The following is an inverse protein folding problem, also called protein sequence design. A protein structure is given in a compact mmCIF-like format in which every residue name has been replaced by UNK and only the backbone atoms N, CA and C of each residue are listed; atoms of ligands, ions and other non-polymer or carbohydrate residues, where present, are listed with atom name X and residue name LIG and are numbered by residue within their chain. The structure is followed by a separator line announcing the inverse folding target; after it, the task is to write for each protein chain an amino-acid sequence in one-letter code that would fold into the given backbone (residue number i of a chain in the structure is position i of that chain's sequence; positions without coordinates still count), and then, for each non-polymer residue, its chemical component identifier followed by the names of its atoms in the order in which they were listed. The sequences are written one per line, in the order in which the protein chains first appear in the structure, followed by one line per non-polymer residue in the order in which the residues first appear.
data_IF_071058778572
#
_entry.id   IF_071058778572
#
_cell.length_a   1.000
_cell.length_b   1.000
_cell.length_c   1.000
_cell.angle_alpha   90.00
_cell.angle_beta   90.00
_cell.angle_gamma   90.00
#
_symmetry.space_group_name_H-M   'P 1'
#
loop_
_entity.id
_entity.type
_entity.pdbx_description
1 polymer ?
#
# COMPACT_ATOMS: atom_id res chain seq x y z
N UNK A 1 -11.33 -36.31 -38.19
CA UNK A 1 -11.07 -36.92 -36.45
C UNK A 1 -12.41 -36.09 -35.70
N UNK A 2 -13.65 -36.48 -35.35
CA UNK A 2 -14.33 -35.47 -34.86
C UNK A 2 -14.10 -35.86 -32.83
N UNK A 3 -13.99 -34.41 -33.28
CA UNK A 3 -13.24 -33.89 -31.71
C UNK A 3 -14.89 -34.06 -30.78
N UNK A 4 -15.28 -34.87 -29.78
CA UNK A 4 -16.54 -35.02 -29.20
C UNK A 4 -16.82 -33.93 -28.55
N UNK A 5 -17.97 -33.25 -28.26
CA UNK A 5 -18.36 -32.26 -27.40
C UNK A 5 -18.04 -32.28 -25.94
N UNK A 6 -17.84 -33.09 -25.57
CA UNK A 6 -17.37 -33.26 -24.22
C UNK A 6 -16.02 -33.14 -24.00
N UNK A 7 -14.85 -32.83 -25.25
CA UNK A 7 -13.63 -32.66 -25.59
C UNK A 7 -13.46 -31.72 -25.51
N UNK A 8 -14.52 -30.84 -26.09
CA UNK A 8 -14.23 -29.25 -26.31
C UNK A 8 -15.05 -28.64 -25.24
N UNK A 9 -15.62 -29.35 -24.14
CA UNK A 9 -16.31 -28.44 -23.10
C UNK A 9 -15.40 -28.78 -22.05
N UNK A 10 -14.14 -30.02 -22.00
CA UNK A 10 -12.98 -30.10 -21.04
C UNK A 10 -11.90 -29.12 -21.47
N UNK A 11 -11.54 -28.88 -22.55
CA UNK A 11 -10.55 -27.52 -22.94
C UNK A 11 -11.32 -26.53 -22.27
N UNK A 12 -12.51 -25.89 -22.94
CA UNK A 12 -12.78 -24.57 -22.63
C UNK A 12 -13.14 -24.41 -21.08
N UNK A 13 -13.24 -25.56 -20.31
CA UNK A 13 -12.82 -25.30 -18.47
C UNK A 13 -11.35 -25.25 -18.57
N UNK A 14 -10.59 -25.97 -19.09
CA UNK A 14 -9.25 -26.02 -18.08
C UNK A 14 -8.81 -24.48 -18.74
N UNK A 15 -8.90 -24.07 -20.30
CA UNK A 15 -8.94 -22.86 -20.89
C UNK A 15 -9.13 -21.42 -19.47
N UNK A 16 -10.11 -21.28 -18.93
CA UNK A 16 -11.03 -20.61 -18.12
C UNK A 16 -10.08 -20.96 -17.03
N UNK A 17 -9.83 -21.94 -16.34
CA UNK A 17 -9.21 -22.33 -14.39
C UNK A 17 -7.81 -21.56 -15.17
N UNK A 18 -6.83 -21.73 -16.02
CA UNK A 18 -5.71 -21.23 -16.77
C UNK A 18 -5.78 -19.76 -16.52
N UNK A 19 -7.00 -19.18 -17.49
CA UNK A 19 -7.04 -17.60 -17.33
C UNK A 19 -7.56 -17.27 -16.13
N UNK A 20 -8.42 -17.66 -15.36
CA UNK A 20 -8.54 -17.36 -13.88
C UNK A 20 -7.21 -18.07 -13.12
N UNK A 21 -6.16 -18.74 -13.08
CA UNK A 21 -5.15 -18.94 -12.43
C UNK A 21 -4.18 -17.74 -12.50
N UNK A 22 -4.08 -17.65 -14.20
CA UNK A 22 -2.81 -16.73 -14.31
C UNK A 22 -3.02 -15.01 -14.29
N UNK A 23 -4.84 -14.58 -13.96
CA UNK A 23 -5.05 -13.62 -13.83
C UNK A 23 -5.36 -13.33 -12.09
N UNK A 24 -5.31 -14.32 -11.27
CA UNK A 24 -5.36 -14.30 -10.41
C UNK A 24 -3.76 -14.26 -9.30
N UNK A 25 -2.59 -14.85 -9.72
CA UNK A 25 -1.35 -15.12 -9.63
C UNK A 25 -0.92 -13.60 -9.29
N UNK A 26 -0.75 -13.03 -8.90
CA UNK A 26 -0.35 -11.80 -8.14
C UNK A 26 0.91 -11.85 -8.34
N UNK A 27 1.70 -12.04 -9.30
CA UNK A 27 3.32 -12.42 -9.89
C UNK A 27 3.98 -11.08 -9.26
N UNK A 28 3.64 -9.80 -9.67
CA UNK A 28 4.47 -8.88 -8.97
C UNK A 28 4.55 -8.56 -7.37
N UNK A 29 3.15 -9.00 -6.45
CA UNK A 29 3.44 -8.85 -5.43
C UNK A 29 4.64 -9.91 -4.59
N UNK A 30 4.36 -10.74 -5.16
CA UNK A 30 5.94 -12.32 -5.40
C UNK A 30 6.89 -11.38 -5.47
N UNK A 31 7.14 -11.25 -6.75
CA UNK A 31 8.72 -10.83 -6.54
C UNK A 31 9.03 -9.29 -5.82
N UNK A 32 8.24 -8.68 -5.33
CA UNK A 32 8.47 -7.66 -4.57
C UNK A 32 8.67 -8.28 -3.04
N UNK A 33 8.21 -9.58 -2.29
CA UNK A 33 8.08 -9.62 -1.26
C UNK A 33 9.83 -10.43 -1.62
N UNK A 34 9.98 -10.96 -2.63
CA UNK A 34 11.44 -11.79 -3.27
C UNK A 34 12.50 -10.32 -2.96
N UNK A 35 12.16 -9.12 -3.24
CA UNK A 35 13.22 -8.29 -3.73
C UNK A 35 13.39 -7.87 -2.34
N UNK A 36 12.62 -7.39 -1.17
CA UNK A 36 12.45 -7.01 -0.01
C UNK A 36 13.45 -8.23 0.64
N UNK A 37 12.79 -9.44 0.66
CA UNK A 37 13.86 -10.27 1.58
C UNK A 37 15.54 -10.58 1.14
N UNK A 38 15.59 -9.83 -0.21
CA UNK A 38 16.93 -10.09 -0.82
C UNK A 38 17.48 -8.68 -0.03
N UNK A 39 16.94 -7.37 -0.21
CA UNK A 39 17.49 -6.60 0.53
C UNK A 39 17.42 -6.55 2.44
N UNK A 40 16.87 -7.19 2.66
CA UNK A 40 16.67 -7.52 4.60
C UNK A 40 18.11 -8.45 4.61
N UNK A 41 18.73 -9.07 3.38
CA UNK A 41 20.03 -9.57 3.98
C UNK A 41 21.16 -8.95 3.25
N UNK A 42 21.12 -7.93 2.91
CA UNK A 42 22.15 -6.80 2.82
C UNK A 42 22.63 -6.07 3.51
N UNK A 43 23.73 -5.09 3.73
CA UNK A 43 24.51 -4.43 5.17
C UNK A 43 23.32 -3.10 4.74
N UNK A 44 22.67 -2.58 6.22
CA UNK A 44 21.92 -1.82 6.10
C UNK A 44 22.31 -1.09 5.44
N UNK A 45 23.22 0.10 5.44
CA UNK A 45 23.79 0.91 4.55
C UNK A 45 23.47 0.67 2.62
N UNK A 46 23.45 -0.13 2.44
CA UNK A 46 23.10 -1.16 1.36
C UNK A 46 21.55 -1.22 0.81
N UNK A 47 21.44 -1.38 1.83
CA UNK A 47 19.43 -1.34 1.09
C UNK A 47 19.05 0.12 0.42
N UNK A 48 17.77 -0.32 -0.37
CA UNK A 48 17.36 0.60 -0.93
C UNK A 48 16.08 0.82 -1.33
N UNK A 49 15.12 1.89 -1.40
CA UNK A 49 13.75 1.76 -1.67
C UNK A 49 13.21 1.01 -3.10
N UNK A 50 12.56 -0.06 -2.87
CA UNK A 50 12.05 -0.79 -3.87
C UNK A 50 10.70 -0.69 -4.57
N UNK A 51 10.67 0.22 -5.71
CA UNK A 51 9.20 -0.10 -6.43
C UNK A 51 8.85 -1.16 -6.80
N UNK A 52 7.54 -1.25 -7.01
CA UNK A 52 6.80 -2.56 -7.94
C UNK A 52 5.32 -1.77 -8.17
N UNK A 53 5.01 -1.83 -9.35
CA UNK A 53 3.53 -1.57 -10.09
C UNK A 53 2.63 -2.49 -9.87
N UNK A 54 1.59 -2.47 -10.18
CA UNK A 54 0.47 -3.39 -9.94
C UNK A 54 0.76 -4.79 -8.88
N UNK A 55 0.78 -4.41 -7.37
CA UNK A 55 1.62 -5.14 -6.44
C UNK A 55 0.00 -5.57 -6.04
N UNK A 56 -1.20 -5.51 -6.02
CA UNK A 56 -2.21 -5.04 -5.40
C UNK A 56 -3.21 -5.35 -6.67
N UNK A 57 -4.24 -6.61 -7.03
CA UNK A 57 -5.10 -6.71 -7.82
C UNK A 57 -5.93 -6.08 -7.34
N UNK A 58 -6.90 -5.32 -8.33
CA UNK A 58 -8.32 -4.68 -7.99
C UNK A 58 -9.20 -5.27 -7.01
N UNK A 59 -9.17 -6.82 -6.55
CA UNK A 59 -10.19 -7.70 -6.01
C UNK A 59 -10.09 -6.76 -4.37
N UNK A 60 -9.31 -5.60 -4.32
CA UNK A 60 -9.54 -5.18 -2.86
C UNK A 60 -9.72 -3.71 -3.07
N UNK A 61 -11.06 -3.28 -4.12
CA UNK A 61 -10.92 -1.72 -4.20
C UNK A 61 -11.44 -1.37 -2.32
N UNK A 62 -10.41 -0.56 -2.24
CA UNK A 62 -11.01 0.51 -1.31
C UNK A 62 -12.00 1.60 -1.90
N UNK A 63 -12.77 2.34 -1.48
CA UNK A 63 -13.96 3.26 -1.96
C UNK A 63 -13.38 4.41 -1.01
N UNK A 64 -13.67 5.48 -1.59
CA UNK A 64 -14.37 7.12 -0.84
C UNK A 64 -15.32 6.71 0.88
N UNK A 65 -16.21 6.04 0.47
CA UNK A 65 -16.83 5.74 1.63
C UNK A 65 -15.92 5.07 2.33
N UNK A 66 -15.40 3.58 2.24
CA UNK A 66 -14.94 2.90 3.23
C UNK A 66 -13.97 4.14 3.91
N UNK A 67 -13.00 5.02 2.93
CA UNK A 67 -12.21 5.80 3.64
C UNK A 67 -12.48 6.81 4.90
N UNK A 68 -13.72 7.21 4.16
CA UNK A 68 -14.98 8.49 5.30
C UNK A 68 -15.12 7.33 6.33
N UNK A 69 -15.59 6.27 6.67
CA UNK A 69 -16.58 5.29 7.10
C UNK A 69 -14.90 5.05 8.23
N UNK A 70 -13.36 4.64 7.99
CA UNK A 70 -12.30 4.79 8.82
C UNK A 70 -12.21 5.92 9.56
N UNK A 71 -12.53 7.17 8.88
CA UNK A 71 -12.40 8.50 9.93
C UNK A 71 -13.21 8.39 10.80
N UNK A 72 -14.25 8.23 10.63
CA UNK A 72 -15.30 8.21 11.95
C UNK A 72 -15.08 7.42 12.84
N UNK A 73 -14.74 5.78 12.16
CA UNK A 73 -14.61 4.90 13.09
C UNK A 73 -13.43 5.38 14.61
N UNK A 74 -11.99 6.19 13.10
CA UNK A 74 -11.49 6.04 14.35
C UNK A 74 -11.43 7.76 15.33
N UNK A 75 -12.25 8.65 15.38
CA UNK A 75 -12.71 9.76 15.76
C UNK A 75 -13.68 8.85 16.96
N UNK A 76 -14.27 7.97 16.56
CA UNK A 76 -14.72 7.27 18.03
C UNK A 76 -14.43 6.65 18.75
N UNK A 77 -13.03 6.39 18.24
CA UNK A 77 -12.10 5.46 19.43
C UNK A 77 -10.42 5.96 19.46
N UNK A 78 -10.81 7.39 19.26
CA UNK A 78 -9.52 8.37 19.40
C UNK A 78 -8.16 7.80 18.84
N UNK A 79 -8.28 7.11 17.80
CA UNK A 79 -7.20 6.70 16.71
C UNK A 79 -7.10 7.13 15.32
N UNK A 80 -7.55 8.29 15.32
CA UNK A 80 -7.66 9.38 14.28
C UNK A 80 -6.82 10.58 14.64
N UNK A 81 -5.79 11.00 14.29
CA UNK A 81 -4.83 12.12 13.84
C UNK A 81 -5.32 13.01 12.83
N UNK A 82 -4.65 14.43 12.69
CA UNK A 82 -4.59 15.35 12.30
C UNK A 82 -3.21 15.92 11.59
N UNK A 83 -2.83 15.39 10.61
CA UNK A 83 -1.28 15.75 10.58
C UNK A 83 -1.55 17.30 9.49
N UNK A 84 -1.51 18.37 10.32
CA UNK A 84 -1.07 19.96 9.79
C UNK A 84 0.04 20.54 10.27
N UNK A 85 0.00 21.31 9.42
CA UNK A 85 0.89 22.69 9.47
C UNK A 85 0.07 23.64 10.72
N UNK A 86 1.03 23.29 11.86
CA UNK A 86 1.04 23.96 13.17
C UNK A 86 1.25 25.58 12.53
N UNK A 87 1.51 25.73 11.95
CA UNK A 87 1.97 27.19 11.74
C UNK A 87 1.27 27.99 10.73
N UNK A 88 0.35 27.30 9.94
CA UNK A 88 -0.77 27.83 9.03
C UNK A 88 -2.42 26.89 8.77
N UNK A 89 -3.29 27.33 8.78
CA UNK A 89 -4.61 26.52 8.73
C UNK A 89 -4.53 26.62 7.21
N UNK A 90 -4.17 27.06 6.59
CA UNK A 90 -4.18 27.09 5.24
C UNK A 90 -4.23 26.40 4.03
N UNK A 91 -3.14 24.95 4.88
CA UNK A 91 -2.97 23.62 3.98
C UNK A 91 -4.01 22.83 4.66
N UNK A 92 -4.51 22.09 4.09
CA UNK A 92 -5.62 20.93 4.27
C UNK A 92 -4.75 19.74 5.07
N UNK A 93 -5.51 19.52 5.85
CA UNK A 93 -4.84 18.33 7.29
C UNK A 93 -4.59 17.01 5.88
N UNK A 94 -4.25 16.22 6.45
CA UNK A 94 -4.26 14.71 6.50
C UNK A 94 -4.79 14.28 7.46
N UNK A 95 -5.45 13.48 7.27
CA UNK A 95 -6.00 12.45 8.45
C UNK A 95 -5.28 10.88 8.25
N UNK A 96 -4.24 10.63 9.83
CA UNK A 96 -3.63 9.74 10.34
C UNK A 96 -4.70 9.08 10.90
N UNK A 97 -5.13 7.62 10.21
CA UNK A 97 -5.96 6.49 11.20
C UNK A 97 -5.01 5.47 11.78
N UNK A 98 -5.15 5.61 12.87
CA UNK A 98 -4.02 4.19 13.81
C UNK A 98 -5.41 3.07 13.58
N UNK A 99 -4.59 2.12 14.50
CA UNK A 99 -5.54 1.01 14.39
C UNK A 99 -6.40 -0.02 13.67
N UNK A 100 -5.91 0.05 12.59
CA UNK A 100 -6.17 -0.23 10.70
C UNK A 100 -6.50 -1.92 11.09
N UNK A 101 -6.19 -2.76 12.12
CA UNK A 101 -6.55 -3.81 12.09
C UNK A 101 -8.18 -3.92 12.85
N UNK A 102 -8.78 -3.21 13.30
CA UNK A 102 -10.07 -3.46 14.01
C UNK A 102 -10.77 -2.75 12.88
N UNK A 103 -10.77 -2.65 11.91
CA UNK A 103 -11.40 -1.64 10.63
C UNK A 103 -12.00 -1.99 10.07
N UNK A 104 -13.39 -1.88 8.86
CA UNK A 104 -13.59 -2.04 7.78
C UNK A 104 -12.16 -2.78 6.63
N UNK A 105 -11.26 -2.27 6.90
CA UNK A 105 -10.07 -2.27 6.22
C UNK A 105 -9.12 -3.70 6.34
N UNK A 106 -9.73 -4.18 7.49
CA UNK A 106 -9.19 -5.02 7.98
C UNK A 106 -8.82 -6.54 6.77
N UNK A 107 -9.69 -6.80 5.87
CA UNK A 107 -9.75 -7.94 5.13
C UNK A 107 -8.09 -7.23 4.09
N UNK A 108 -8.42 -5.63 3.73
CA UNK A 108 -6.90 -6.27 2.74
C UNK A 108 -5.84 -5.58 3.42
N UNK A 109 -5.71 -5.35 4.66
CA UNK A 109 -4.39 -5.25 5.98
C UNK A 109 -4.13 -7.19 5.95
N UNK A 110 -5.04 -7.91 6.40
CA UNK A 110 -4.64 -9.02 5.91
C UNK A 110 -4.73 -10.15 4.46
N UNK A 111 -5.21 -9.42 3.58
CA UNK A 111 -4.66 -10.02 2.25
C UNK A 111 -3.01 -9.74 1.62
N UNK A 112 -2.22 -8.11 2.82
CA UNK A 112 -1.67 -7.82 2.52
C UNK A 112 -0.01 -8.32 3.64
N UNK A 113 -0.76 -8.46 4.56
CA UNK A 113 0.08 -9.28 5.10
C UNK A 113 0.37 -10.85 4.74
N UNK A 114 -0.59 -11.60 4.62
CA UNK A 114 -0.64 -12.74 3.58
C UNK A 114 0.54 -12.93 2.29
N UNK A 115 0.34 -12.08 1.16
CA UNK A 115 1.39 -11.16 0.14
C UNK A 115 2.65 -11.47 0.62
N UNK A 116 2.60 -10.70 1.65
CA UNK A 116 3.81 -10.06 2.20
C UNK A 116 4.87 -10.95 3.22
N UNK A 117 3.78 -12.22 3.54
CA UNK A 117 4.02 -13.31 4.36
C UNK A 117 4.62 -12.42 6.07
N UNK A 118 4.33 -10.88 5.94
CA UNK A 118 4.50 -10.65 7.23
C UNK A 118 4.00 -11.01 8.85
N UNK A 119 4.76 -11.06 9.84
CA UNK A 119 4.53 -11.44 11.58
C UNK A 119 3.16 -9.96 10.92
N UNK A 120 2.57 -9.96 12.02
CA UNK A 120 1.11 -9.44 12.27
C UNK A 120 1.78 -8.45 13.19
N UNK A 121 1.81 -6.92 12.58
CA UNK A 121 2.66 -6.36 13.39
C UNK A 121 1.29 -4.89 13.60
N UNK A 122 1.40 -4.16 14.81
CA UNK A 122 0.30 -3.50 15.35
C UNK A 122 0.39 -2.13 14.68
N UNK A 123 1.47 -1.81 14.08
CA UNK A 123 1.62 0.01 13.14
C UNK A 123 1.02 -0.61 11.32
N UNK A 124 -0.08 -0.49 11.32
CA UNK A 124 -0.80 -0.42 10.09
C UNK A 124 -1.74 0.99 10.12
N UNK A 125 -1.32 1.80 9.59
CA UNK A 125 -2.10 3.34 9.35
C UNK A 125 -2.64 3.73 8.19
N UNK A 126 -3.66 4.14 7.68
CA UNK A 126 -4.25 4.88 6.82
C UNK A 126 -3.92 6.47 6.59
N UNK A 127 -3.50 6.88 5.63
CA UNK A 127 -3.14 8.65 5.52
C UNK A 127 -4.16 9.00 3.92
N UNK A 128 -5.02 9.30 4.69
CA UNK A 128 -6.22 10.36 4.10
C UNK A 128 -6.17 11.51 3.74
N UNK A 129 -5.67 12.11 2.70
CA UNK A 129 -5.68 13.83 1.55
C UNK A 129 -7.08 13.76 1.60
N UNK A 130 -7.42 14.78 1.52
CA UNK A 130 -8.81 15.39 0.42
C UNK A 130 -8.49 16.47 -0.49
N UNK A 131 -7.29 16.92 -0.83
CA UNK A 131 -6.24 18.00 -1.15
C UNK A 131 -5.35 17.67 -2.25
N UNK A 132 -5.15 18.01 -3.03
CA UNK A 132 -3.31 18.10 -3.65
C UNK A 132 -2.44 18.69 -2.88
N UNK A 133 -2.76 19.60 -1.87
CA UNK A 133 -2.39 20.52 -1.40
C UNK A 133 -2.12 20.12 0.38
N UNK A 134 -2.73 19.02 0.24
CA UNK A 134 -2.92 18.30 2.12
C UNK A 134 -1.33 18.41 2.40
N UNK A 135 -1.56 18.77 4.22
CA UNK A 135 0.29 18.54 4.31
C UNK A 135 0.39 17.14 5.10
N UNK A 136 1.47 16.87 4.72
CA UNK A 136 2.20 15.50 5.00
C UNK A 136 3.08 15.46 6.12
N UNK A 137 3.67 14.30 6.26
CA UNK A 137 4.64 14.53 7.40
C UNK A 137 5.92 15.04 7.56
N UNK A 138 6.10 15.74 6.19
CA UNK A 138 7.16 16.58 5.38
C UNK A 138 8.59 15.35 5.33
N UNK A 139 9.65 15.91 4.78
CA UNK A 139 11.27 14.89 4.67
C UNK A 139 11.16 14.48 6.21
N UNK A 140 11.06 12.65 6.72
CA UNK A 140 11.57 12.02 7.66
C UNK A 140 12.51 10.77 7.34
N UNK A 141 12.04 10.12 8.25
CA UNK A 141 12.57 8.36 8.31
C UNK A 141 11.93 7.47 9.07
N UNK A 142 11.32 6.54 9.25
CA UNK A 142 11.24 5.67 10.02
C UNK A 142 12.68 4.96 10.99
N UNK A 143 12.82 5.12 12.21
CA UNK A 143 14.08 4.80 12.76
C UNK A 143 13.86 3.16 13.07
N UNK A 144 12.57 2.90 13.57
CA UNK A 144 12.29 1.78 14.27
C UNK A 144 12.16 0.36 13.24
N UNK A 145 11.49 0.79 12.22
CA UNK A 145 11.08 -0.18 11.16
C UNK A 145 11.17 0.26 9.73
N UNK A 146 11.15 -1.16 8.92
CA UNK A 146 10.47 -0.57 7.60
C UNK A 146 9.94 -0.82 7.23
N UNK A 147 9.05 0.16 6.66
CA UNK A 147 7.73 0.40 5.77
C UNK A 147 7.38 -0.05 4.90
N UNK A 148 6.05 -0.69 4.32
CA UNK A 148 5.59 -0.66 2.76
C UNK A 148 4.93 -0.11 2.70
N UNK A 149 4.64 0.74 2.11
CA UNK A 149 3.13 2.32 1.34
C UNK A 149 2.92 0.98 0.20
N UNK A 150 1.23 1.39 0.39
CA UNK A 150 0.33 1.19 -0.87
C UNK A 150 -0.17 2.31 -1.34
N UNK A 151 -0.50 2.70 -2.35
CA UNK A 151 -1.60 3.57 -3.07
C UNK A 151 -2.75 2.64 -2.79
N UNK A 152 -3.76 3.04 -2.15
CA UNK A 152 -5.23 2.46 -2.67
C UNK A 152 -6.54 3.06 -3.06
N UNK A 153 -6.13 4.91 -3.40
CA UNK A 153 -7.00 5.36 -4.21
C UNK A 153 -5.91 6.78 -4.50
N UNK A 154 -5.85 7.27 -5.24
CA UNK A 154 -5.49 8.12 -6.01
C UNK A 154 -3.76 8.17 -5.93
N UNK A 155 -3.02 9.36 -6.36
CA UNK A 155 -1.76 9.06 -6.78
C UNK A 155 -0.80 10.10 -5.60
N UNK A 156 0.15 8.95 -5.14
CA UNK A 156 1.41 10.20 -3.84
C UNK A 156 2.53 9.56 -4.41
N UNK A 157 3.60 10.56 -4.10
CA UNK A 157 5.12 10.47 -4.65
C UNK A 157 5.77 10.75 -3.55
N UNK A 158 6.81 10.09 -3.32
CA UNK A 158 7.89 9.77 -2.64
C UNK A 158 9.01 10.11 -3.18
N UNK A 159 9.77 11.52 -2.67
CA UNK A 159 11.19 11.88 -2.85
C UNK A 159 12.29 11.30 -2.11
N UNK A 160 13.58 10.83 -2.73
CA UNK A 160 14.44 10.45 -1.75
C UNK A 160 15.63 11.45 -1.62
N UNK A 161 16.49 11.27 -0.67
CA UNK A 161 17.88 12.13 -0.48
C UNK A 161 18.97 12.12 -1.21
N UNK A 162 18.90 10.57 -2.22
CA UNK A 162 19.60 10.52 -3.20
C UNK A 162 19.27 11.52 -4.50
N UNK A 163 17.82 11.75 -4.93
CA UNK A 163 17.29 12.40 -5.66
C UNK A 163 16.26 11.73 -6.72
N UNK A 164 15.99 10.56 -6.07
CA UNK A 164 15.18 9.47 -6.77
C UNK A 164 13.96 9.62 -6.28
N UNK A 165 12.72 9.76 -7.12
CA UNK A 165 11.11 10.21 -6.45
C UNK A 165 10.25 8.85 -7.19
N UNK A 166 9.77 7.87 -6.79
CA UNK A 166 8.86 7.16 -7.10
C UNK A 166 7.08 7.46 -6.81
N UNK A 167 6.50 7.37 -7.71
CA UNK A 167 5.06 7.74 -7.87
C UNK A 167 4.11 6.54 -8.17
N UNK A 168 3.55 6.26 -6.77
CA UNK A 168 2.82 5.37 -7.00
C UNK A 168 0.99 5.64 -7.31
N UNK A 169 0.63 4.78 -8.55
CA UNK A 169 -1.31 4.59 -8.42
C UNK A 169 -1.43 3.63 -7.78
N UNK A 170 -3.12 3.62 -7.86
CA UNK A 170 -3.53 2.56 -7.45
C UNK A 170 -2.89 1.45 -7.24
N UNK A 171 -2.98 0.47 -6.38
CA UNK A 171 -2.55 -1.10 -6.57
C UNK A 171 -0.81 -0.95 -6.73
N UNK A 172 -0.05 0.15 -6.66
CA UNK A 172 1.26 0.32 -6.40
C UNK A 172 1.65 -0.20 -5.28
N UNK A 173 2.97 -0.72 -4.95
CA UNK A 173 3.27 -0.27 -3.66
C UNK A 173 5.15 -0.03 -3.89
N UNK A 174 5.57 0.38 -2.80
CA UNK A 174 6.81 1.07 -2.52
C UNK A 174 7.94 0.35 -0.84
N UNK A 175 8.42 -0.72 -1.00
CA UNK A 175 9.70 -0.90 0.60
C UNK A 175 9.90 0.48 0.98
N UNK A 176 10.48 0.88 1.91
CA UNK A 176 11.34 1.57 2.28
C UNK A 176 11.80 1.43 3.32
N UNK A 177 13.28 0.84 3.49
CA UNK A 177 14.27 0.31 4.50
C UNK A 177 14.16 1.59 5.96
N UNK A 178 14.27 1.22 6.91
CA UNK A 178 14.63 2.10 7.59
C UNK A 178 15.21 3.13 8.24
N UNK A 179 15.58 4.47 8.24
CA UNK A 179 16.25 5.31 8.38
C UNK A 179 16.78 5.94 7.12
N UNK A 180 16.14 5.10 5.79
CA UNK A 180 16.16 6.04 5.11
C UNK A 180 14.89 7.11 4.70
N UNK A 181 15.45 9.09 4.50
CA UNK A 181 15.10 9.91 4.65
C UNK A 181 13.90 9.98 3.15
N UNK A 182 12.63 10.11 3.47
CA UNK A 182 11.66 10.54 2.70
C UNK A 182 10.90 10.93 2.61
N UNK A 183 10.37 12.17 1.59
CA UNK A 183 9.17 12.91 1.60
C UNK A 183 8.38 12.79 0.63
N UNK A 184 6.90 12.32 1.68
CA UNK A 184 5.83 12.44 0.61
C UNK A 184 4.97 13.64 0.19
N UNK A 185 4.64 13.59 -1.36
CA UNK A 185 3.85 14.24 -1.59
C UNK A 185 2.36 13.63 -2.41
N UNK A 186 1.62 14.73 -2.16
CA UNK A 186 0.16 14.64 -2.88
C UNK A 186 -0.39 15.11 -4.30
N UNK A 187 -0.83 14.26 -4.49
CA UNK A 187 -1.00 15.14 -5.98
C UNK A 187 -3.08 15.01 -6.27
N UNK A 188 -3.46 14.82 -5.26
CA UNK A 188 -4.70 15.12 -5.28
C UNK A 188 -5.60 14.38 -4.30
N UNK A 189 -6.74 13.70 -3.85
CA UNK A 189 -7.65 13.29 -3.15
C UNK A 189 -7.04 11.66 -3.20
N UNK A 190 -6.56 11.20 -1.89
CA UNK A 190 -5.83 9.93 -1.37
C UNK A 190 -6.18 9.00 -0.76
N UNK A 191 -5.95 7.50 -0.67
CA UNK A 191 -6.12 7.39 0.51
C UNK A 191 -4.70 6.12 0.52
N UNK A 192 -3.73 6.23 1.67
CA UNK A 192 -2.23 5.63 1.20
C UNK A 192 -2.19 4.33 2.38
N UNK A 193 -2.23 3.12 2.61
CA UNK A 193 -1.70 2.33 3.24
C UNK A 193 -0.57 1.95 3.66
N UNK A 194 0.23 2.55 4.90
CA UNK A 194 1.26 2.63 5.47
C UNK A 194 1.54 0.98 6.32
N UNK A 195 2.27 0.19 6.31
CA UNK A 195 2.88 -0.81 7.06
C UNK A 195 4.01 -1.17 7.21
N UNK A 196 4.28 -1.11 8.71
CA UNK A 196 5.30 -1.14 9.24
C UNK A 196 5.83 -2.73 9.80
N UNK A 197 7.21 -3.10 9.72
CA UNK A 197 8.32 -4.40 9.30
C UNK A 197 9.10 -4.52 10.13
N UNK A 198 9.27 -5.13 10.26
CA UNK A 198 10.38 -5.38 11.80
C UNK A 198 11.56 -6.54 10.60
#
# INVERSE_FOLDING_TARGET
MDISNNTIFIIIIILLLVYYIYNNTNTNGVKFVELIKESERMEKEKRKPIFMKNCFNSHHKITWSDAINEIERGYKIESTELIRDKKSDATPPTFFCNDVHNSPFTGIVNATKEVYNLKPYDDVHFYISMSENSHTHGRHNDEEEDVIIISAIGTVSYKFDDGTKHTLEPGDALYIPKLIYHDPETHGPRVTLSIGYY
#
